data_IF_146291730254
#
_entry.id   IF_146291730254
#
_cell.length_a   1.000
_cell.length_b   1.000
_cell.length_c   1.000
_cell.angle_alpha   90.00
_cell.angle_beta   90.00
_cell.angle_gamma   90.00
#
_symmetry.space_group_name_H-M   'P 1'
#
loop_
_entity.id
_entity.type
_entity.pdbx_description
1 polymer ?
#
# COMPACT_ATOMS: atom_id res chain seq x y z
N UNK A 1 27.81 -49.91 66.09
CA UNK A 1 27.12 -49.76 64.81
C UNK A 1 26.41 -48.49 65.06
N UNK A 2 27.01 -47.52 64.25
CA UNK A 2 26.51 -46.41 64.47
C UNK A 2 26.64 -45.65 62.54
N UNK A 3 25.13 -45.58 62.19
CA UNK A 3 25.29 -45.03 61.03
C UNK A 3 25.22 -43.43 61.22
N UNK A 4 26.15 -43.05 60.42
CA UNK A 4 26.05 -41.79 60.10
C UNK A 4 25.22 -41.51 58.67
N UNK A 5 23.85 -40.65 58.76
CA UNK A 5 23.23 -39.82 58.23
C UNK A 5 24.15 -38.58 57.32
N UNK A 6 24.25 -39.06 56.07
CA UNK A 6 24.75 -37.88 54.83
C UNK A 6 23.94 -36.63 54.84
N UNK A 7 23.74 -35.23 55.18
CA UNK A 7 23.21 -34.51 54.71
C UNK A 7 23.23 -33.59 53.36
N UNK A 8 22.69 -33.94 52.64
CA UNK A 8 22.75 -33.08 51.21
C UNK A 8 22.68 -31.73 51.16
N UNK A 9 23.47 -31.15 51.20
CA UNK A 9 23.47 -29.79 51.06
C UNK A 9 22.81 -29.23 49.79
N UNK A 10 21.38 -28.65 49.63
CA UNK A 10 21.32 -28.36 48.36
C UNK A 10 21.25 -26.94 48.35
N UNK A 11 21.95 -26.22 47.13
CA UNK A 11 22.70 -25.31 47.08
C UNK A 11 21.30 -24.29 46.30
N UNK A 12 21.00 -23.60 47.12
CA UNK A 12 19.64 -22.57 47.06
C UNK A 12 20.33 -21.52 45.79
N UNK A 13 19.97 -21.41 44.83
CA UNK A 13 20.61 -20.86 43.59
C UNK A 13 19.66 -19.14 44.13
N UNK A 14 20.26 -18.37 44.87
CA UNK A 14 19.79 -17.06 44.90
C UNK A 14 19.77 -16.28 43.87
N UNK A 15 18.96 -16.14 43.23
CA UNK A 15 18.45 -15.19 42.08
C UNK A 15 18.70 -13.86 42.76
N UNK A 16 19.95 -13.00 42.36
CA UNK A 16 20.65 -11.61 42.78
C UNK A 16 19.43 -10.49 42.13
N UNK A 17 18.44 -10.16 42.73
CA UNK A 17 17.77 -8.88 41.95
C UNK A 17 18.73 -8.05 40.64
N UNK A 18 20.04 -8.18 41.30
CA UNK A 18 21.15 -7.21 40.94
C UNK A 18 21.61 -7.95 39.34
N UNK A 19 21.72 -9.19 39.24
CA UNK A 19 21.82 -9.86 38.09
C UNK A 19 20.75 -9.84 37.23
N UNK A 20 19.49 -10.13 37.44
CA UNK A 20 18.43 -9.28 36.35
C UNK A 20 18.29 -8.25 35.93
N UNK A 21 18.51 -6.90 36.71
CA UNK A 21 18.80 -5.86 36.52
C UNK A 21 19.84 -5.52 35.27
N UNK A 22 20.90 -6.12 35.55
CA UNK A 22 22.15 -6.32 34.38
C UNK A 22 22.16 -7.03 33.62
N UNK A 23 21.04 -8.32 33.34
CA UNK A 23 20.90 -8.50 32.61
C UNK A 23 19.67 -8.16 31.44
N UNK A 24 18.71 -7.23 31.57
CA UNK A 24 18.24 -6.09 31.25
C UNK A 24 18.72 -4.99 30.88
N UNK A 25 19.32 -4.47 30.88
CA UNK A 25 20.63 -3.47 30.39
C UNK A 25 21.26 -4.43 29.68
N UNK A 26 21.76 -5.37 29.20
CA UNK A 26 23.04 -5.77 28.43
C UNK A 26 22.00 -5.83 26.99
N UNK A 27 20.65 -6.58 27.44
CA UNK A 27 19.61 -7.06 26.54
C UNK A 27 19.11 -5.67 25.85
N UNK A 28 18.76 -4.61 26.76
CA UNK A 28 18.54 -3.64 25.95
C UNK A 28 19.53 -2.97 25.38
N UNK A 29 20.98 -2.57 25.67
CA UNK A 29 21.99 -2.55 25.07
C UNK A 29 22.35 -3.42 23.49
N UNK A 30 22.37 -4.67 23.54
CA UNK A 30 22.15 -5.54 22.64
C UNK A 30 21.08 -4.90 21.31
N UNK A 31 19.92 -4.72 21.92
CA UNK A 31 18.41 -4.28 20.56
C UNK A 31 19.14 -3.16 20.12
N UNK A 32 19.19 -1.71 20.97
CA UNK A 32 19.77 -1.08 20.50
C UNK A 32 21.03 -0.80 19.74
N UNK A 33 22.15 -1.41 20.05
CA UNK A 33 23.44 -1.92 18.71
C UNK A 33 22.96 -2.21 17.94
N UNK A 34 21.77 -3.80 18.00
CA UNK A 34 21.45 -4.17 16.49
C UNK A 34 20.16 -3.35 15.85
N UNK A 35 19.82 -2.44 16.30
CA UNK A 35 18.95 -1.16 15.79
C UNK A 35 19.83 -0.33 14.83
N UNK A 36 20.85 0.06 15.47
CA UNK A 36 21.93 0.87 14.87
C UNK A 36 22.52 -0.01 13.51
N UNK A 37 22.94 -0.90 14.10
CA UNK A 37 23.45 -1.64 13.42
C UNK A 37 22.76 -2.08 12.00
N UNK A 38 21.43 -1.92 11.89
CA UNK A 38 20.56 -2.43 11.23
C UNK A 38 20.60 -1.31 10.12
N UNK A 39 20.64 0.01 11.01
CA UNK A 39 20.14 0.76 10.09
C UNK A 39 21.26 1.07 9.45
N UNK A 40 22.86 1.23 9.66
CA UNK A 40 24.46 1.43 9.18
C UNK A 40 24.07 0.43 8.28
N UNK A 41 23.96 -0.87 8.12
CA UNK A 41 24.38 -2.06 6.60
C UNK A 41 23.33 -1.91 6.29
N UNK A 42 21.75 -0.86 6.21
CA UNK A 42 21.09 -0.63 5.11
C UNK A 42 21.25 0.73 4.25
N UNK A 43 22.40 0.91 4.21
CA UNK A 43 22.64 1.19 2.65
C UNK A 43 22.56 0.84 1.76
N UNK A 44 21.46 0.22 1.36
CA UNK A 44 20.38 -0.08 -0.05
C UNK A 44 20.73 1.11 -0.40
N UNK A 45 21.88 1.16 -1.18
CA UNK A 45 21.76 1.74 -2.69
C UNK A 45 20.30 1.72 -3.42
N UNK A 46 19.54 2.45 -3.48
CA UNK A 46 18.30 2.15 -3.75
C UNK A 46 17.96 1.53 -4.91
N UNK A 47 17.33 0.31 -4.59
CA UNK A 47 17.36 -0.30 -6.05
C UNK A 47 16.47 0.44 -6.74
N UNK A 48 17.40 0.32 -8.69
CA UNK A 48 16.46 1.43 -8.94
C UNK A 48 14.90 0.24 -9.65
N UNK A 49 13.85 1.30 -8.96
CA UNK A 49 12.79 0.50 -9.23
C UNK A 49 12.40 0.48 -10.80
N UNK A 50 12.43 -0.54 -11.44
CA UNK A 50 12.13 -1.18 -12.47
C UNK A 50 10.55 -0.33 -13.00
N UNK A 51 10.46 0.57 -14.03
CA UNK A 51 9.11 0.75 -14.87
C UNK A 51 8.46 -0.64 -15.31
N UNK A 52 7.35 -0.76 -15.13
CA UNK A 52 6.59 -1.86 -15.79
C UNK A 52 5.89 -1.20 -16.92
N UNK A 53 5.89 -2.09 -18.02
CA UNK A 53 4.66 -2.30 -19.28
C UNK A 53 3.37 -1.74 -18.85
N UNK A 54 2.79 -1.07 -18.29
CA UNK A 54 1.56 -1.17 -18.00
C UNK A 54 0.28 -1.62 -19.46
N UNK A 55 0.95 -0.55 -19.86
CA UNK A 55 -0.08 -0.78 -21.34
C UNK A 55 -0.68 -2.62 -22.14
N UNK A 56 0.79 -3.49 -22.03
CA UNK A 56 0.51 -4.61 -22.09
C UNK A 56 -0.69 -5.30 -21.14
N UNK A 57 -0.43 -5.17 -19.74
CA UNK A 57 -1.23 -5.53 -18.35
C UNK A 57 -2.88 -4.66 -18.73
N UNK A 58 -2.69 -3.31 -19.20
CA UNK A 58 -4.26 -2.51 -19.81
C UNK A 58 -4.85 -3.90 -20.85
N UNK A 59 -4.05 -3.72 -21.72
CA UNK A 59 -4.57 -4.19 -23.10
C UNK A 59 -5.06 -5.62 -22.78
N UNK A 60 -4.64 -6.79 -21.93
CA UNK A 60 -5.00 -7.49 -21.63
C UNK A 60 -6.04 -7.44 -20.85
N UNK A 61 -6.09 -6.86 -19.53
CA UNK A 61 -7.47 -7.00 -18.73
C UNK A 61 -8.87 -6.26 -19.06
N UNK A 62 -8.54 -5.30 -20.22
CA UNK A 62 -9.21 -4.86 -20.97
C UNK A 62 -9.74 -6.20 -22.04
N UNK A 63 -9.43 -6.57 -22.26
CA UNK A 63 -9.91 -7.89 -22.95
C UNK A 63 -10.95 -9.13 -22.25
N UNK A 64 -10.97 -8.95 -21.51
CA UNK A 64 -11.87 -9.82 -20.25
C UNK A 64 -13.13 -8.99 -20.26
N UNK A 65 -13.14 -7.68 -20.25
CA UNK A 65 -14.63 -6.93 -20.24
C UNK A 65 -14.83 -7.36 -19.36
N UNK A 66 -14.45 -7.60 -18.18
CA UNK A 66 -15.38 -7.93 -16.22
C UNK A 66 -15.58 -6.12 -16.03
N UNK A 67 -13.98 -5.69 -16.16
CA UNK A 67 -14.00 -4.11 -15.73
C UNK A 67 -13.50 -3.15 -16.48
N UNK A 68 -13.70 -2.17 -15.95
CA UNK A 68 -13.53 -0.71 -17.52
C UNK A 68 -12.27 -0.70 -17.32
N UNK A 69 -11.32 -1.06 -16.79
CA UNK A 69 -9.64 -0.92 -16.28
C UNK A 69 -9.21 0.20 -16.72
N UNK A 70 -9.14 1.33 -15.58
CA UNK A 70 -8.96 3.13 -15.68
C UNK A 70 -7.47 3.09 -15.72
N UNK A 71 -6.95 3.86 -16.93
CA UNK A 71 -5.56 3.92 -16.95
C UNK A 71 -5.08 4.98 -17.81
N UNK A 72 -4.28 5.62 -17.30
CA UNK A 72 -3.76 6.42 -18.05
C UNK A 72 -3.43 6.56 -19.50
N UNK A 73 -3.52 7.11 -20.93
CA UNK A 73 -2.59 6.93 -22.12
C UNK A 73 -1.39 7.14 -21.77
N UNK A 74 -0.60 8.16 -21.48
CA UNK A 74 1.04 8.38 -20.90
C UNK A 74 0.80 8.66 -19.04
N UNK A 75 1.64 8.40 -18.38
CA UNK A 75 2.01 8.92 -17.40
C UNK A 75 3.17 10.46 -17.77
N UNK A 76 2.30 11.00 -16.10
CA UNK A 76 3.16 12.09 -16.20
C UNK A 76 4.49 12.44 -16.27
N UNK A 77 5.35 13.70 -17.05
CA UNK A 77 7.11 13.56 -17.08
C UNK A 77 7.61 13.18 -15.73
N UNK A 78 8.35 12.67 -16.04
CA UNK A 78 9.11 11.76 -14.43
C UNK A 78 8.68 10.91 -13.79
N UNK A 79 7.53 10.38 -14.14
CA UNK A 79 6.66 9.44 -12.90
C UNK A 79 7.23 8.10 -13.97
N UNK A 80 6.90 7.04 -12.85
CA UNK A 80 7.40 5.21 -13.13
C UNK A 80 6.05 4.76 -13.13
N UNK A 81 5.64 3.83 -13.58
CA UNK A 81 4.87 2.49 -13.20
C UNK A 81 5.62 1.32 -12.45
N UNK A 82 5.26 0.84 -11.18
CA UNK A 82 5.93 0.32 -10.31
C UNK A 82 4.76 -1.19 -10.63
N UNK A 83 3.95 -1.47 -10.99
CA UNK A 83 2.97 -2.10 -10.65
C UNK A 83 1.28 -2.09 -11.79
N UNK A 84 1.17 -3.03 -12.47
CA UNK A 84 0.15 -2.90 -13.00
C UNK A 84 -0.50 -4.57 -12.75
N UNK A 85 -1.61 -4.80 -12.25
CA UNK A 85 -1.90 -5.95 -11.99
C UNK A 85 -3.34 -6.12 -11.94
N UNK A 86 -4.13 -7.46 -12.63
CA UNK A 86 -5.44 -7.61 -12.87
C UNK A 86 -5.57 -8.96 -12.41
N UNK A 87 -6.70 -9.52 -11.49
CA UNK A 87 -7.35 -10.23 -10.86
C UNK A 87 -8.66 -10.54 -11.57
N UNK A 88 -8.91 -12.15 -12.42
CA UNK A 88 -10.12 -12.50 -12.95
C UNK A 88 -10.72 -13.05 -11.76
N UNK A 89 -12.25 -13.41 -12.30
CA UNK A 89 -12.58 -14.36 -11.71
C UNK A 89 -13.88 -13.73 -11.19
N UNK A 90 -15.11 -13.94 -10.07
CA UNK A 90 -15.84 -13.86 -9.46
C UNK A 90 -16.08 -12.24 -8.98
N UNK A 91 -14.95 -11.82 -8.30
CA UNK A 91 -14.71 -10.56 -8.00
C UNK A 91 -13.79 -10.04 -8.43
N UNK A 92 -13.67 -9.14 -10.21
CA UNK A 92 -12.20 -8.78 -10.53
C UNK A 92 -11.74 -7.56 -9.91
N UNK A 93 -10.70 -7.32 -9.88
CA UNK A 93 -9.66 -6.00 -9.03
C UNK A 93 -8.66 -5.96 -10.21
N UNK A 94 -8.18 -4.83 -10.40
CA UNK A 94 -7.59 -4.01 -10.63
C UNK A 94 -6.76 -2.93 -10.53
N UNK A 95 -5.46 -2.89 -10.16
CA UNK A 95 -4.51 -2.33 -9.64
C UNK A 95 -3.02 -1.76 -10.53
N UNK A 96 -3.12 -0.08 -10.88
CA UNK A 96 -1.50 0.61 -11.17
C UNK A 96 -1.15 0.96 -9.63
N UNK A 97 0.20 0.98 -9.47
CA UNK A 97 1.36 1.58 -8.84
C UNK A 97 2.16 2.31 -9.41
N UNK A 98 2.20 3.77 -9.09
CA UNK A 98 2.94 4.53 -9.99
C UNK A 98 3.68 5.40 -8.63
N UNK A 99 5.00 5.77 -9.20
CA UNK A 99 5.90 6.61 -8.42
C UNK A 99 5.80 7.92 -8.80
N UNK A 100 5.63 9.43 -8.67
CA UNK A 100 6.11 10.10 -9.39
C UNK A 100 7.36 11.18 -8.95
N UNK A 101 7.89 12.09 -9.66
CA UNK A 101 9.00 12.33 -10.02
C UNK A 101 9.78 12.51 -8.57
N UNK A 102 9.19 13.06 -7.53
CA UNK A 102 9.31 12.86 -6.46
C UNK A 102 9.68 11.63 -5.47
N UNK A 103 9.40 10.73 -6.31
CA UNK A 103 9.27 9.05 -5.63
C UNK A 103 8.25 9.23 -4.42
N UNK A 104 6.74 10.12 -4.66
CA UNK A 104 5.76 9.60 -4.54
C UNK A 104 4.91 8.66 -4.63
N UNK A 105 4.09 7.91 -3.78
CA UNK A 105 3.38 6.77 -4.60
C UNK A 105 2.04 7.54 -4.86
N UNK A 106 1.51 6.74 -6.00
CA UNK A 106 0.22 7.10 -6.64
C UNK A 106 -0.50 5.89 -6.85
N UNK A 107 -1.92 5.26 -6.51
CA UNK A 107 -2.42 3.85 -6.50
C UNK A 107 -3.42 3.91 -7.51
N UNK A 108 -3.81 3.28 -7.98
CA UNK A 108 -5.16 2.85 -8.78
C UNK A 108 -5.52 1.69 -8.36
N UNK A 109 -6.99 1.56 -7.63
CA UNK A 109 -7.65 0.55 -7.01
C UNK A 109 -9.37 0.61 -7.55
N UNK A 110 -9.55 -0.79 -8.79
CA UNK A 110 -11.35 -0.76 -9.41
C UNK A 110 -11.47 -1.95 -8.98
N UNK A 111 -12.58 -2.42 -8.95
CA UNK A 111 -13.50 -3.23 -8.14
C UNK A 111 -14.71 -3.02 -8.71
N UNK A 112 -15.65 -4.04 -8.21
CA UNK A 112 -16.75 -4.27 -7.84
C UNK A 112 -17.26 -4.28 -6.62
N UNK A 113 -17.06 -3.33 -5.85
CA UNK A 113 -17.73 -3.13 -4.39
C UNK A 113 -17.95 -1.61 -4.38
N UNK A 114 -18.18 -1.55 -3.33
CA UNK A 114 -18.52 0.26 -2.49
C UNK A 114 -17.03 0.74 -2.36
N UNK A 115 -17.34 2.32 -2.80
CA UNK A 115 -16.21 3.26 -2.34
C UNK A 115 -15.99 2.86 -0.82
N UNK A 116 -16.50 2.54 -0.05
CA UNK A 116 -16.26 2.40 1.59
C UNK A 116 -15.59 1.71 1.93
N UNK A 117 -15.83 0.32 1.08
CA UNK A 117 -14.86 -1.31 1.06
C UNK A 117 -13.40 -0.92 0.58
N UNK A 118 -13.10 -0.24 -0.89
CA UNK A 118 -12.31 0.26 -1.62
C UNK A 118 -11.05 1.15 -0.25
N UNK A 119 -11.59 2.27 0.33
CA UNK A 119 -11.24 3.18 1.40
C UNK A 119 -10.84 2.44 2.45
N UNK A 120 -11.53 1.56 3.18
CA UNK A 120 -11.29 0.82 3.74
C UNK A 120 -9.68 -0.13 4.19
N UNK A 121 -9.92 -1.13 2.44
CA UNK A 121 -8.71 -1.67 2.14
C UNK A 121 -7.38 -1.56 1.72
N UNK A 122 -7.62 0.22 1.08
CA UNK A 122 -6.38 0.75 0.80
C UNK A 122 -6.11 2.03 1.48
N UNK A 123 -6.65 2.84 2.08
CA UNK A 123 -6.23 3.88 2.57
C UNK A 123 -6.52 3.91 4.06
N UNK A 124 -7.33 3.23 4.75
CA UNK A 124 -7.04 3.25 6.25
C UNK A 124 -9.10 3.41 6.96
N UNK A 125 -9.21 2.00 7.43
CA UNK A 125 -10.54 1.76 7.83
C UNK A 125 -11.08 3.19 8.66
N UNK A 126 -10.47 3.59 9.79
CA UNK A 126 -11.07 5.13 10.07
C UNK A 126 -10.30 6.72 9.24
N UNK A 127 -10.34 6.23 7.91
CA UNK A 127 -10.36 7.35 6.80
C UNK A 127 -11.49 8.29 7.06
N UNK A 128 -11.08 9.53 6.56
CA UNK A 128 -12.53 10.49 6.70
C UNK A 128 -12.77 10.63 5.49
N UNK A 129 -14.06 11.14 5.11
CA UNK A 129 -14.57 11.49 4.18
C UNK A 129 -14.34 12.99 3.85
N UNK A 130 -13.79 13.63 3.25
CA UNK A 130 -13.77 15.56 3.30
C UNK A 130 -15.02 16.01 2.26
N UNK A 131 -14.83 16.84 1.63
CA UNK A 131 -15.92 17.60 0.23
C UNK A 131 -15.56 16.84 -0.83
N UNK A 132 -16.55 16.50 -1.46
CA UNK A 132 -16.34 16.17 -3.15
C UNK A 132 -15.57 17.16 -4.25
N UNK A 133 -14.82 17.14 -5.17
CA UNK A 133 -14.18 17.60 -5.93
C UNK A 133 -14.70 17.21 -7.21
N UNK A 134 -14.72 18.32 -8.39
CA UNK A 134 -14.86 18.21 -9.78
C UNK A 134 -13.24 17.86 -10.00
N UNK A 135 -13.45 16.80 -10.80
CA UNK A 135 -12.61 16.55 -12.35
C UNK A 135 -12.55 15.67 -13.31
N UNK A 136 -12.12 16.50 -14.03
CA UNK A 136 -12.47 15.51 -15.59
C UNK A 136 -14.00 16.16 -15.98
N UNK A 137 -14.79 16.62 -14.98
CA UNK A 137 -15.67 17.22 -15.30
C UNK A 137 -17.27 15.94 -14.42
N UNK A 138 -16.12 15.55 -14.01
CA UNK A 138 -17.36 14.28 -12.66
C UNK A 138 -16.62 14.63 -11.28
N UNK A 139 -17.80 13.73 -10.41
CA UNK A 139 -17.87 14.02 -8.81
C UNK A 139 -16.71 13.40 -8.40
N UNK A 140 -16.25 13.38 -7.78
CA UNK A 140 -15.38 12.73 -6.54
C UNK A 140 -15.32 13.20 -5.26
N UNK A 141 -15.74 11.70 -4.59
CA UNK A 141 -15.51 11.93 -2.97
C UNK A 141 -14.20 12.12 -3.18
N UNK A 142 -14.04 12.62 -1.78
CA UNK A 142 -12.14 13.14 -1.21
C UNK A 142 -12.28 12.08 -0.07
N UNK A 143 -10.74 11.45 0.22
CA UNK A 143 -10.73 10.47 1.75
C UNK A 143 -9.32 11.20 1.98
N UNK A 144 -9.19 11.19 3.40
CA UNK A 144 -7.90 11.32 3.98
C UNK A 144 -7.53 10.37 5.45
N UNK A 145 -6.49 10.08 5.60
CA UNK A 145 -6.39 9.24 7.33
C UNK A 145 -5.40 9.97 8.13
N UNK A 146 -5.20 9.73 8.90
CA UNK A 146 -3.97 9.87 10.04
C UNK A 146 -2.40 10.02 9.33
N UNK A 147 -2.57 8.76 8.17
CA UNK A 147 -1.08 8.69 8.40
C UNK A 147 -0.63 9.71 7.25
N UNK A 148 -1.47 10.80 6.81
CA UNK A 148 -1.31 11.81 5.51
C UNK A 148 -1.36 11.09 4.25
N UNK A 149 -2.37 9.98 3.98
CA UNK A 149 -3.00 9.50 2.67
C UNK A 149 -3.71 10.33 2.32
N UNK A 150 -3.53 10.68 1.38
CA UNK A 150 -4.86 11.42 0.26
C UNK A 150 -5.41 10.65 -0.76
N UNK A 151 -7.07 10.46 -1.16
CA UNK A 151 -7.72 9.62 -2.00
C UNK A 151 -8.77 10.71 -2.40
N UNK A 152 -8.70 10.21 -4.25
CA UNK A 152 -10.13 10.75 -4.54
C UNK A 152 -11.12 9.25 -4.87
N UNK A 153 -12.47 9.24 -4.87
CA UNK A 153 -12.85 7.97 -5.43
C UNK A 153 -14.24 8.49 -6.19
N UNK A 154 -14.60 7.10 -6.88
CA UNK A 154 -15.95 7.62 -7.70
C UNK A 154 -16.51 6.29 -7.76
N UNK A 155 -17.93 6.36 -7.97
CA UNK A 155 -18.81 4.98 -8.62
C UNK A 155 -19.12 5.31 -10.65
N UNK A 156 -18.62 4.24 -10.81
CA UNK A 156 -18.68 4.01 -12.53
C UNK A 156 -19.66 3.34 -12.92
N UNK A 157 -20.24 3.93 -13.86
CA UNK A 157 -21.35 3.15 -14.64
C UNK A 157 -20.51 2.25 -15.33
N UNK A 158 -21.02 0.64 -15.77
CA UNK A 158 -20.17 -0.06 -16.61
C UNK A 158 -21.25 -0.86 -17.17
N UNK A 159 -21.19 -1.29 -18.35
CA UNK A 159 -22.15 -2.02 -19.35
C UNK A 159 -23.01 -3.19 -18.68
N UNK A 160 -24.23 -3.12 -18.69
CA UNK A 160 -25.25 -3.86 -18.29
C UNK A 160 -25.64 -3.96 -16.71
N UNK A 161 -25.87 -2.27 -16.44
CA UNK A 161 -26.27 -2.31 -15.20
C UNK A 161 -25.38 -2.69 -14.21
N UNK A 162 -24.28 -2.60 -14.80
CA UNK A 162 -23.13 -3.05 -12.99
C UNK A 162 -22.31 -1.51 -12.75
N UNK A 163 -22.09 -1.52 -11.71
CA UNK A 163 -21.31 -0.49 -11.24
C UNK A 163 -20.07 -1.03 -10.77
N UNK A 164 -19.02 -0.35 -10.97
CA UNK A 164 -17.93 -0.22 -10.36
C UNK A 164 -17.35 0.90 -9.31
N UNK A 165 -16.19 0.85 -8.73
CA UNK A 165 -15.59 1.95 -7.43
C UNK A 165 -14.33 2.06 -8.08
N UNK A 166 -14.33 2.92 -8.12
CA UNK A 166 -12.31 3.29 -8.81
C UNK A 166 -12.23 4.06 -7.39
N UNK A 167 -11.07 4.15 -7.02
CA UNK A 167 -10.37 4.89 -5.55
C UNK A 167 -8.48 4.83 -6.50
N UNK A 168 -8.05 6.50 -6.40
CA UNK A 168 -7.09 6.70 -6.70
C UNK A 168 -6.43 7.32 -5.16
N UNK A 169 -5.52 6.58 -4.64
CA UNK A 169 -4.71 7.09 -3.09
C UNK A 169 -3.04 7.27 -3.58
N UNK A 170 -2.77 7.83 -2.22
CA UNK A 170 -1.22 7.79 -2.45
C UNK A 170 -0.88 8.94 -1.40
N UNK A 171 0.67 8.64 -1.22
CA UNK A 171 1.41 9.90 -0.46
C UNK A 171 1.70 11.17 -1.23
N UNK A 172 1.47 11.24 -2.43
CA UNK A 172 1.76 12.42 -3.41
C UNK A 172 0.45 13.74 -2.63
N UNK A 173 1.32 15.06 -3.44
CA UNK A 173 0.31 15.86 -2.64
C UNK A 173 -1.20 15.82 -3.23
N UNK A 174 -2.49 16.18 -2.68
CA UNK A 174 -3.88 16.51 -3.17
C UNK A 174 -3.82 16.26 -4.49
N UNK A 175 -3.42 17.80 -5.18
CA UNK A 175 -3.14 17.96 -6.55
C UNK A 175 -2.57 17.26 -7.18
N UNK A 176 -1.54 16.43 -7.27
CA UNK A 176 -0.88 15.34 -8.32
C UNK A 176 -1.72 14.61 -8.08
N UNK A 177 -2.61 13.92 -7.10
CA UNK A 177 -3.72 12.47 -6.74
C UNK A 177 -4.68 13.06 -7.97
N UNK A 178 -5.15 14.53 -7.77
CA UNK A 178 -6.22 15.17 -8.49
C UNK A 178 -5.98 14.73 -10.20
N UNK A 179 -5.22 15.82 -10.58
CA UNK A 179 -4.89 15.90 -11.71
C UNK A 179 -4.31 14.51 -12.33
N UNK A 180 -3.67 13.30 -11.59
CA UNK A 180 -3.40 12.07 -12.02
C UNK A 180 -5.16 10.90 -12.57
N UNK A 181 -5.54 11.25 -11.74
CA UNK A 181 -7.17 10.58 -11.49
C UNK A 181 -7.95 11.60 -12.98
N UNK A 182 -7.56 12.50 -13.11
CA UNK A 182 -8.35 12.80 -14.52
C UNK A 182 -7.34 12.97 -15.65
N UNK A 183 -6.76 12.26 -15.72
CA UNK A 183 -5.95 11.37 -17.09
C UNK A 183 -6.90 10.29 -17.01
N UNK A 184 -7.03 9.57 -16.08
CA UNK A 184 -7.59 8.16 -16.07
C UNK A 184 -8.75 7.88 -17.05
N UNK A 185 -8.67 6.90 -18.39
CA UNK A 185 -9.25 6.43 -19.04
C UNK A 185 -9.89 5.06 -19.03
N UNK A 186 -11.13 4.73 -19.21
CA UNK A 186 -11.82 3.07 -19.24
C UNK A 186 -11.78 2.75 -21.02
N UNK A 187 -12.38 1.67 -20.94
CA UNK A 187 -12.89 1.19 -22.64
C UNK A 187 -11.99 0.55 -23.23
N UNK A 188 -12.12 0.72 -24.65
CA UNK A 188 -10.91 -0.16 -25.52
C UNK A 188 -9.83 0.38 -26.09
N UNK A 189 -8.45 -0.23 -25.77
CA UNK A 189 -7.45 0.50 -26.25
C UNK A 189 -7.49 0.73 -27.15
N UNK A 190 -7.24 2.70 -27.57
CA UNK A 190 -7.48 3.15 -29.11
C UNK A 190 -6.29 2.19 -29.79
N UNK A 191 -6.56 1.62 -31.54
CA UNK A 191 -5.75 1.01 -32.08
C UNK A 191 -4.71 1.88 -31.95
N UNK A 192 -3.33 1.19 -32.26
CA UNK A 192 -2.15 2.05 -32.43
C UNK A 192 -1.86 2.57 -33.69
N UNK A 193 -1.97 4.10 -34.07
CA UNK A 193 -2.36 4.39 -35.26
C UNK A 193 -0.66 4.06 -36.13
#
# INVERSE_FOLDING_TARGET
MSESQGRAGGTRYQRSSGGLVGALLVTVLAVIAFVLFRGFIRDDAPTPVRAVDYMTAVKAARADQQLLVLAPDRLPLGWKMTSATYTDGPSPTWHLGALTADTKYVGVEEARTSIEDLVEEHVDAAAQQGKDVAIGGETWQTWTDAGGDYAVARSLAAGGGRTESVLVVGTAPEQQIRDYAGTLKGGPVPAAG
#
